data_IF_713007955166
#
_entry.id   IF_713007955166
#
_cell.length_a   1.000
_cell.length_b   1.000
_cell.length_c   1.000
_cell.angle_alpha   90.00
_cell.angle_beta   90.00
_cell.angle_gamma   90.00
#
_symmetry.space_group_name_H-M   'P 1'
#
loop_
_entity.id
_entity.type
_entity.pdbx_description
1 polymer ?
#
# COMPACT_ATOMS: atom_id res chain seq x y z
N UNK A 1 -4.35 -33.96 7.66
CA UNK A 1 -5.64 -32.83 8.36
C UNK A 1 -4.91 -31.39 7.57
N UNK A 2 -3.82 -30.97 7.78
CA UNK A 2 -3.15 -29.75 7.56
C UNK A 2 -3.01 -29.38 6.12
N UNK A 3 -2.78 -30.52 4.78
CA UNK A 3 -3.15 -30.37 3.88
C UNK A 3 -4.47 -30.38 2.92
N UNK A 4 -5.20 -30.93 4.17
CA UNK A 4 -6.65 -30.27 3.15
C UNK A 4 -7.45 -28.75 3.88
N UNK A 5 -6.60 -28.36 4.67
CA UNK A 5 -7.26 -26.99 5.54
C UNK A 5 -6.31 -26.01 4.60
N UNK A 6 -5.31 -26.43 4.22
CA UNK A 6 -4.39 -25.26 3.40
C UNK A 6 -5.50 -25.21 1.89
N UNK A 7 -5.56 -26.49 1.26
CA UNK A 7 -6.47 -26.87 -0.02
C UNK A 7 -7.39 -26.04 0.13
N UNK A 8 -8.32 -25.82 0.98
CA UNK A 8 -9.73 -25.83 1.59
C UNK A 8 -9.72 -23.93 1.47
N UNK A 9 -8.34 -23.60 2.62
CA UNK A 9 -8.28 -22.30 2.30
C UNK A 9 -7.74 -21.79 1.04
N UNK A 10 -7.41 -22.39 0.09
CA UNK A 10 -6.98 -21.51 -1.15
C UNK A 10 -8.21 -21.19 -2.12
N UNK A 11 -9.06 -22.50 -1.86
CA UNK A 11 -10.68 -22.33 -2.96
C UNK A 11 -11.44 -21.02 -2.19
N UNK A 12 -11.28 -20.54 -0.95
CA UNK A 12 -12.20 -19.55 -0.40
C UNK A 12 -11.66 -18.52 -1.04
N UNK A 13 -10.21 -17.93 -0.52
CA UNK A 13 -9.44 -17.13 -1.50
C UNK A 13 -9.29 -16.80 -2.93
N UNK A 14 -9.76 -17.88 -3.52
CA UNK A 14 -9.85 -18.21 -5.26
C UNK A 14 -10.95 -17.35 -5.93
N UNK A 15 -12.27 -18.17 -4.96
CA UNK A 15 -13.53 -17.81 -4.91
C UNK A 15 -13.72 -16.52 -4.19
N UNK A 16 -13.16 -15.79 -3.61
CA UNK A 16 -13.83 -14.62 -3.27
C UNK A 16 -12.36 -13.61 -4.38
N UNK A 17 -11.73 -13.86 -4.42
CA UNK A 17 -10.80 -12.86 -5.98
C UNK A 17 -12.08 -13.05 -7.38
N UNK A 18 -12.41 -13.37 -7.38
CA UNK A 18 -13.81 -14.57 -9.00
C UNK A 18 -15.25 -13.23 -8.88
N UNK A 19 -16.04 -13.00 -7.57
CA UNK A 19 -17.44 -12.86 -7.61
C UNK A 19 -17.28 -11.43 -7.01
N UNK A 20 -16.30 -10.79 -6.35
CA UNK A 20 -16.37 -9.13 -6.49
C UNK A 20 -15.93 -8.31 -7.50
N UNK A 21 -15.74 -8.71 -8.34
CA UNK A 21 -15.74 -7.75 -9.72
C UNK A 21 -16.92 -7.52 -10.26
N UNK A 22 -17.46 -8.88 -10.66
CA UNK A 22 -19.06 -9.38 -10.89
C UNK A 22 -20.01 -8.64 -10.39
N UNK A 23 -20.19 -8.39 -8.71
CA UNK A 23 -20.78 -7.28 -8.37
C UNK A 23 -20.91 -6.25 -8.33
N UNK A 24 -19.51 -5.59 -8.91
CA UNK A 24 -19.15 -4.37 -9.09
C UNK A 24 -19.60 -4.01 -9.98
N UNK A 25 -19.77 -4.65 -11.16
CA UNK A 25 -20.55 -4.12 -12.90
C UNK A 25 -21.76 -4.30 -12.33
N UNK A 26 -22.93 -5.18 -12.10
CA UNK A 26 -24.01 -5.39 -11.72
C UNK A 26 -24.78 -4.57 -10.88
N UNK A 27 -24.06 -3.65 -10.03
CA UNK A 27 -24.66 -3.14 -8.83
C UNK A 27 -24.70 -1.46 -9.64
N UNK A 28 -24.10 -1.39 -10.47
CA UNK A 28 -23.80 0.18 -10.91
C UNK A 28 -22.28 0.98 -10.31
N UNK A 29 -22.14 0.58 -9.29
CA UNK A 29 -21.45 1.15 -8.00
C UNK A 29 -19.79 1.74 -8.84
N UNK A 30 -19.72 1.38 -10.08
CA UNK A 30 -18.24 2.14 -10.18
C UNK A 30 -19.08 3.93 -10.99
N UNK A 31 -20.21 4.11 -10.41
CA UNK A 31 -20.26 5.23 -10.46
C UNK A 31 -20.17 6.25 -9.73
N UNK A 32 -20.35 5.47 -8.85
CA UNK A 32 -19.49 6.21 -7.01
C UNK A 32 -18.18 7.13 -7.32
N UNK A 33 -17.09 6.73 -7.39
CA UNK A 33 -16.09 7.40 -7.38
C UNK A 33 -16.36 8.50 -8.09
N UNK A 34 -16.76 8.95 -9.14
CA UNK A 34 -17.00 9.74 -10.09
C UNK A 34 -17.81 10.96 -9.19
N UNK A 35 -19.20 10.86 -8.74
CA UNK A 35 -19.90 11.19 -7.82
C UNK A 35 -19.37 11.84 -7.02
N UNK A 36 -18.29 11.29 -6.49
CA UNK A 36 -17.81 11.83 -5.27
C UNK A 36 -16.26 12.98 -5.60
N UNK A 37 -16.13 12.61 -6.43
CA UNK A 37 -15.12 13.75 -6.89
C UNK A 37 -16.07 15.03 -6.83
N UNK A 38 -17.35 14.79 -7.62
CA UNK A 38 -18.10 16.20 -8.17
C UNK A 38 -18.92 16.66 -7.00
N UNK A 39 -19.11 15.84 -6.55
CA UNK A 39 -19.51 16.26 -5.00
C UNK A 39 -18.55 17.06 -3.61
N UNK A 40 -17.07 16.44 -3.86
CA UNK A 40 -16.09 17.08 -3.21
C UNK A 40 -15.84 18.34 -3.81
N UNK A 41 -15.85 18.97 -4.86
CA UNK A 41 -15.93 20.27 -6.00
C UNK A 41 -16.77 21.30 -5.73
N UNK A 42 -17.99 20.41 -5.84
CA UNK A 42 -19.66 21.34 -5.32
C UNK A 42 -19.25 22.03 -4.03
N UNK A 43 -18.99 21.47 -2.89
CA UNK A 43 -18.95 21.66 -1.50
C UNK A 43 -17.61 22.15 -0.94
N UNK A 44 -17.51 23.45 -0.45
CA UNK A 44 -16.10 23.74 -0.07
C UNK A 44 -15.63 23.45 1.23
N UNK A 45 -17.21 23.13 2.02
CA UNK A 45 -17.04 23.49 3.52
C UNK A 45 -16.15 21.86 4.20
N UNK A 46 -16.25 20.82 3.32
CA UNK A 46 -15.61 19.53 3.59
C UNK A 46 -14.07 19.27 3.29
N UNK A 47 -13.27 20.11 2.84
CA UNK A 47 -12.16 20.38 2.19
C UNK A 47 -11.06 20.37 4.27
N UNK A 48 -11.36 21.22 4.76
CA UNK A 48 -10.82 20.88 6.15
C UNK A 48 -10.37 19.85 6.31
N UNK A 49 -11.57 19.05 6.41
CA UNK A 49 -11.59 17.55 6.88
C UNK A 49 -10.63 16.53 5.86
N UNK A 50 -10.61 17.07 4.55
CA UNK A 50 -9.74 15.82 3.80
C UNK A 50 -8.56 16.65 3.94
N UNK A 51 -8.30 17.92 3.85
CA UNK A 51 -6.40 18.01 4.65
C UNK A 51 -6.33 18.07 5.93
N UNK A 52 -7.18 17.69 6.98
CA UNK A 52 -6.75 16.88 8.26
C UNK A 52 -6.77 15.64 8.06
N UNK A 53 -6.57 14.89 6.76
CA UNK A 53 -6.13 13.44 6.52
C UNK A 53 -4.95 13.39 5.28
N UNK A 54 -5.11 14.51 4.38
CA UNK A 54 -4.21 14.91 3.30
C UNK A 54 -2.46 15.29 4.01
N UNK A 55 -2.66 16.20 4.95
CA UNK A 55 -1.38 16.67 5.58
C UNK A 55 -0.77 15.67 6.13
N UNK A 56 -1.27 15.25 7.32
CA UNK A 56 -0.62 13.94 8.01
C UNK A 56 0.15 12.81 6.96
N UNK A 57 -0.75 12.64 6.23
CA UNK A 57 -0.30 11.37 4.88
C UNK A 57 1.08 11.82 4.13
N UNK A 58 0.65 13.04 4.20
CA UNK A 58 1.82 13.41 2.96
C UNK A 58 3.48 13.57 4.29
N UNK A 59 3.21 14.38 5.18
CA UNK A 59 4.33 14.41 5.70
C UNK A 59 4.86 12.91 6.95
N UNK A 60 3.87 11.87 6.77
CA UNK A 60 4.39 10.66 7.03
C UNK A 60 4.96 10.33 5.92
N UNK A 61 4.67 10.36 4.42
CA UNK A 61 5.01 9.52 3.22
C UNK A 61 6.51 10.35 2.81
N UNK A 62 6.75 11.97 3.37
CA UNK A 62 7.98 12.51 3.45
C UNK A 62 8.85 12.08 4.40
N UNK A 63 8.69 11.80 5.47
CA UNK A 63 9.27 11.48 6.65
C UNK A 63 10.20 10.12 6.12
N UNK A 64 9.56 9.33 6.16
CA UNK A 64 9.84 7.82 5.26
C UNK A 64 10.64 7.59 4.61
N UNK A 65 10.28 8.70 3.70
CA UNK A 65 11.47 8.79 2.60
C UNK A 65 12.99 9.19 2.76
N UNK A 66 12.44 10.81 3.30
CA UNK A 66 13.97 11.11 4.00
C UNK A 66 14.16 10.08 4.83
N UNK A 67 14.23 9.52 5.50
CA UNK A 67 14.76 8.07 6.54
C UNK A 67 15.09 7.11 5.90
N UNK A 68 14.48 6.59 4.24
CA UNK A 68 15.07 5.67 3.55
C UNK A 68 16.72 6.11 2.81
N UNK A 69 16.33 7.33 2.24
CA UNK A 69 17.27 8.35 1.19
C UNK A 69 18.41 8.57 2.46
N UNK A 70 18.34 8.53 3.56
CA UNK A 70 19.59 8.92 4.32
C UNK A 70 20.28 7.62 4.39
N UNK A 71 19.28 6.56 5.29
CA UNK A 71 20.19 5.49 5.46
C UNK A 71 20.42 4.38 4.37
N UNK A 72 19.17 3.93 3.79
CA UNK A 72 19.54 2.90 2.54
C UNK A 72 20.24 3.11 1.58
N UNK A 73 19.96 4.71 0.95
CA UNK A 73 20.67 5.03 -0.55
C UNK A 73 21.70 5.09 -0.67
N UNK A 74 22.40 5.25 0.53
CA UNK A 74 23.66 5.22 0.18
C UNK A 74 24.81 3.78 0.07
N UNK A 75 24.22 2.78 1.15
CA UNK A 75 24.50 1.96 0.92
C UNK A 75 24.54 1.35 -0.45
N UNK A 76 22.87 1.20 -0.97
CA UNK A 76 22.55 0.41 -2.23
C UNK A 76 23.14 1.05 -3.44
N UNK A 77 23.74 2.45 -3.59
CA UNK A 77 24.35 3.16 -4.29
C UNK A 77 25.65 2.93 -4.62
N UNK A 78 26.42 2.69 -3.38
CA UNK A 78 27.56 1.98 -3.45
C UNK A 78 27.96 0.71 -4.19
N UNK A 79 26.94 -0.35 -4.50
CA UNK A 79 26.57 -1.45 -4.10
C UNK A 79 26.04 -1.44 -5.96
N UNK A 80 25.35 -0.81 -6.32
CA UNK A 80 24.48 -0.56 -7.91
C UNK A 80 26.19 0.31 -8.16
N UNK A 81 26.62 1.13 -8.18
CA UNK A 81 27.90 1.47 -8.74
C UNK A 81 29.00 0.53 -9.35
N UNK A 82 29.25 -0.59 -8.12
CA UNK A 82 30.15 -1.23 -8.50
C UNK A 82 29.58 -2.60 -8.89
N UNK A 83 28.39 -2.80 -8.94
CA UNK A 83 28.14 -3.41 -10.51
C UNK A 83 27.34 -2.75 -11.63
N UNK A 84 27.46 -1.80 -12.12
CA UNK A 84 26.81 -1.24 -13.36
C UNK A 84 27.45 -0.02 -13.63
N UNK A 85 28.26 0.50 -12.87
CA UNK A 85 28.95 1.76 -12.95
C UNK A 85 28.40 3.12 -12.61
N UNK A 86 28.59 4.09 -13.34
CA UNK A 86 27.96 5.72 -12.80
C UNK A 86 26.26 5.28 -12.77
N UNK A 87 25.62 4.46 -14.29
CA UNK A 87 24.41 4.58 -14.25
C UNK A 87 23.76 3.57 -13.29
N UNK A 88 24.53 2.92 -12.46
CA UNK A 88 23.88 2.26 -11.37
C UNK A 88 23.80 2.94 -10.05
N UNK A 89 24.00 4.66 -9.77
CA UNK A 89 23.64 5.20 -9.17
C UNK A 89 22.03 5.89 -9.27
N UNK A 90 22.01 5.73 -10.50
CA UNK A 90 21.02 6.15 -10.85
C UNK A 90 19.87 5.21 -11.16
N UNK A 91 19.54 4.08 -11.39
CA UNK A 91 18.78 3.43 -11.04
C UNK A 91 18.58 2.85 -9.48
N UNK A 92 19.92 2.80 -8.37
CA UNK A 92 19.37 2.54 -7.26
C UNK A 92 18.58 3.90 -6.98
N UNK A 93 18.70 5.11 -7.09
CA UNK A 93 17.52 6.31 -6.83
C UNK A 93 16.23 5.65 -6.91
N UNK A 94 16.45 5.26 -8.20
CA UNK A 94 14.70 5.13 -8.56
C UNK A 94 13.93 3.75 -7.68
N UNK A 95 15.17 2.49 -7.79
CA UNK A 95 14.80 1.38 -6.78
C UNK A 95 14.39 2.06 -5.27
N UNK A 96 15.56 2.99 -4.92
CA UNK A 96 14.80 3.23 -3.25
C UNK A 96 13.69 4.42 -3.16
N UNK A 97 13.03 4.92 -4.16
CA UNK A 97 11.69 5.32 -4.08
C UNK A 97 10.36 4.64 -4.25
N UNK A 98 10.99 3.59 -4.96
CA UNK A 98 9.73 2.96 -5.12
C UNK A 98 9.93 1.58 -3.83
N UNK A 99 10.63 1.13 -3.29
CA UNK A 99 10.67 0.24 -1.80
C UNK A 99 10.20 1.11 -0.64
N UNK A 100 10.71 2.99 -1.02
CA UNK A 100 10.03 3.57 0.14
C UNK A 100 8.26 3.95 0.07
N UNK A 101 8.24 4.22 -1.52
CA UNK A 101 6.18 3.99 -1.53
C UNK A 101 6.11 2.89 -1.21
N UNK A 102 6.28 1.46 -1.57
CA UNK A 102 5.44 0.33 -0.75
C UNK A 102 5.51 0.33 0.68
N UNK A 103 6.64 0.80 1.40
CA UNK A 103 6.40 0.86 2.55
C UNK A 103 5.78 1.52 3.44
N UNK A 104 5.46 3.16 2.70
CA UNK A 104 4.99 4.54 3.49
C UNK A 104 3.38 3.78 2.90
N UNK A 105 2.86 3.22 1.88
CA UNK A 105 1.69 2.85 1.49
C UNK A 105 0.77 1.92 2.74
N UNK A 106 2.23 1.28 2.94
CA UNK A 106 2.14 0.03 3.96
C UNK A 106 1.37 0.19 4.91
N UNK A 107 2.47 1.41 5.54
CA UNK A 107 2.38 1.74 7.04
C UNK A 107 1.49 2.41 7.16
N UNK A 108 0.87 3.53 6.43
CA UNK A 108 -0.25 4.57 5.89
C UNK A 108 -1.53 3.70 6.22
N UNK A 109 -1.14 2.31 5.64
CA UNK A 109 -2.50 1.75 5.57
C UNK A 109 -2.59 0.93 6.81
N UNK A 110 -1.90 1.09 7.62
CA UNK A 110 -2.18 0.12 9.09
C UNK A 110 -2.57 1.16 10.19
N UNK A 111 -1.77 2.50 10.06
CA UNK A 111 -1.61 3.35 11.03
C UNK A 111 -2.66 4.51 10.90
N UNK A 112 -2.54 4.87 9.45
CA UNK A 112 -3.52 6.10 9.38
C UNK A 112 -5.38 6.02 8.83
N UNK A 113 -5.29 4.85 7.81
CA UNK A 113 -6.27 4.51 7.11
C UNK A 113 -7.61 4.27 7.89
N UNK A 114 -7.89 3.29 9.05
CA UNK A 114 -9.14 3.14 10.32
C UNK A 114 -9.31 4.71 10.34
N UNK A 115 -8.24 5.18 10.92
CA UNK A 115 -9.19 6.81 11.57
C UNK A 115 -9.52 7.54 10.65
N UNK A 116 -8.71 7.64 9.38
CA UNK A 116 -8.79 8.95 8.62
C UNK A 116 -10.06 8.59 7.48
N UNK A 117 -10.83 7.44 7.64
CA UNK A 117 -11.93 6.50 7.08
C UNK A 117 -13.36 7.35 8.24
N UNK A 118 -13.16 7.20 8.97
CA UNK A 118 -14.10 7.41 10.24
C UNK A 118 -14.47 8.56 10.68
N UNK A 119 -13.24 9.04 10.36
CA UNK A 119 -13.09 10.80 10.36
C UNK A 119 -14.12 11.53 9.32
N UNK A 120 -13.63 11.00 8.04
CA UNK A 120 -14.63 11.64 6.45
C UNK A 120 -16.09 11.14 6.94
N UNK A 121 -16.35 9.98 7.66
CA UNK A 121 -17.18 9.10 7.14
C UNK A 121 -18.62 10.16 8.05
N UNK A 122 -18.00 10.14 9.47
CA UNK A 122 -18.39 11.10 10.49
C UNK A 122 -18.89 12.66 9.79
N UNK A 123 -17.51 13.42 9.10
CA UNK A 123 -17.99 14.70 8.62
C UNK A 123 -19.36 14.95 7.50
N UNK A 124 -19.06 13.63 6.59
CA UNK A 124 -20.46 13.62 5.72
C UNK A 124 -21.75 13.46 6.22
N UNK A 125 -21.51 12.25 7.19
CA UNK A 125 -22.95 11.99 7.59
C UNK A 125 -23.66 12.80 8.30
N UNK A 126 -22.97 13.78 8.93
CA UNK A 126 -23.42 14.94 9.83
C UNK A 126 -23.55 16.10 9.17
N UNK A 127 -22.95 16.29 7.99
CA UNK A 127 -23.57 17.33 6.81
C UNK A 127 -25.12 16.65 6.22
N UNK A 128 -24.98 15.67 5.86
CA UNK A 128 -26.45 14.68 5.71
C UNK A 128 -27.55 14.87 6.67
N UNK A 129 -27.52 15.86 7.88
CA UNK A 129 -28.03 15.44 9.21
C UNK A 129 -28.37 14.27 9.61
N UNK A 130 -27.69 13.17 8.95
CA UNK A 130 -28.14 11.62 9.75
C UNK A 130 -26.98 11.19 10.82
N UNK A 131 -27.36 12.36 11.56
CA UNK A 131 -26.28 12.60 12.85
C UNK A 131 -26.57 10.95 13.91
N UNK A 132 -27.91 10.12 13.90
CA UNK A 132 -28.10 9.17 14.40
C UNK A 132 -27.58 7.74 13.78
N UNK A 133 -27.03 7.87 12.91
CA UNK A 133 -26.61 6.91 12.51
C UNK A 133 -24.78 7.25 12.89
N UNK A 134 -24.36 8.59 13.22
CA UNK A 134 -23.08 8.38 13.44
C UNK A 134 -23.22 8.65 15.23
N UNK A 135 -23.78 8.76 15.47
CA UNK A 135 -24.02 7.89 17.34
C UNK A 135 -24.04 7.11 17.35
N UNK A 136 -25.01 6.12 16.74
CA UNK A 136 -25.06 4.35 16.64
C UNK A 136 -23.52 4.01 16.36
N UNK A 137 -22.75 4.70 15.30
CA UNK A 137 -21.43 4.05 14.73
C UNK A 137 -20.20 4.13 15.95
N UNK A 138 -20.20 5.20 16.61
CA UNK A 138 -19.81 5.89 17.73
C UNK A 138 -19.50 5.07 19.04
N UNK A 139 -21.05 4.29 19.09
CA UNK A 139 -21.12 3.55 20.16
C UNK A 139 -21.08 2.41 20.25
N UNK A 140 -20.70 1.94 18.25
CA UNK A 140 -20.38 0.36 17.95
C UNK A 140 -18.81 0.51 18.34
N UNK A 141 -17.47 1.74 17.99
CA UNK A 141 -16.55 2.27 18.19
C UNK A 141 -15.89 2.09 19.14
N UNK A 142 -17.09 2.22 20.48
CA UNK A 142 -15.93 2.35 21.79
C UNK A 142 -15.27 0.65 22.12
N UNK A 143 -16.03 -0.44 21.26
CA UNK A 143 -15.20 -1.66 21.05
C UNK A 143 -14.06 -1.30 20.42
N UNK A 144 -12.90 -1.04 21.29
CA UNK A 144 -11.80 -0.46 20.28
C UNK A 144 -11.15 -1.85 19.59
N UNK A 145 -11.26 -2.50 18.51
CA UNK A 145 -10.24 -3.47 17.84
C UNK A 145 -9.17 -3.49 18.49
N UNK A 146 -8.94 -4.33 18.87
CA UNK A 146 -7.58 -5.12 19.68
C UNK A 146 -6.35 -4.18 18.96
N UNK A 147 -5.22 -3.66 19.40
CA UNK A 147 -3.96 -3.81 18.84
C UNK A 147 -3.79 -4.88 17.98
N UNK A 148 -3.85 -6.33 18.75
CA UNK A 148 -4.09 -7.45 18.15
C UNK A 148 -4.29 -7.67 16.61
N UNK A 149 -5.58 -7.24 16.34
CA UNK A 149 -5.90 -7.21 15.29
C UNK A 149 -5.74 -6.63 14.22
N UNK A 150 -5.07 -5.30 14.24
CA UNK A 150 -3.96 -5.10 13.44
C UNK A 150 -2.65 -5.72 13.35
N UNK A 151 -2.18 -5.90 14.32
CA UNK A 151 -0.96 -7.14 14.02
C UNK A 151 -1.95 -8.09 13.16
N UNK A 152 -2.69 -9.16 13.60
CA UNK A 152 -3.25 -10.15 12.90
C UNK A 152 -3.12 -9.58 11.01
N UNK A 153 -4.12 -8.63 10.76
CA UNK A 153 -3.91 -8.24 9.21
C UNK A 153 -2.37 -8.02 8.74
N UNK A 154 -1.71 -7.45 9.43
CA UNK A 154 -0.45 -6.50 9.15
C UNK A 154 0.35 -7.74 9.05
N UNK A 155 0.16 -9.47 9.64
CA UNK A 155 1.34 -10.34 9.83
C UNK A 155 0.15 -11.00 8.30
N UNK A 156 -1.02 -11.06 7.91
CA UNK A 156 -1.63 -11.83 6.74
C UNK A 156 -1.16 -10.99 5.79
N UNK A 157 -0.99 -9.95 5.58
CA UNK A 157 -0.53 -9.08 4.65
C UNK A 157 0.86 -9.53 4.14
N UNK A 158 1.83 -9.30 5.19
CA UNK A 158 3.16 -9.84 5.23
C UNK A 158 2.90 -11.36 4.38
N UNK A 159 2.57 -12.29 5.02
CA UNK A 159 2.86 -13.29 4.71
C UNK A 159 2.58 -13.82 3.50
N UNK A 160 1.35 -12.78 2.52
CA UNK A 160 0.46 -13.64 1.32
C UNK A 160 1.28 -12.47 0.55
N UNK A 161 1.84 -11.69 0.78
CA UNK A 161 2.64 -10.13 -0.56
C UNK A 161 4.08 -10.43 -0.32
N UNK A 162 4.91 -11.14 0.72
CA UNK A 162 5.91 -11.09 0.52
C UNK A 162 6.60 -12.39 -0.33
N UNK A 163 5.54 -13.57 -0.51
CA UNK A 163 6.32 -14.63 -1.61
C UNK A 163 6.87 -14.03 -2.71
N UNK A 164 5.34 -13.11 -3.20
CA UNK A 164 5.50 -12.59 -4.67
C UNK A 164 6.46 -11.66 -4.63
N UNK A 165 6.60 -10.66 -3.86
CA UNK A 165 7.47 -9.52 -4.09
C UNK A 165 9.26 -10.60 -4.42
N UNK A 166 9.41 -11.30 -2.59
CA UNK A 166 10.41 -12.04 -3.31
C UNK A 166 10.70 -12.76 -4.07
N UNK A 167 9.87 -13.51 -4.95
CA UNK A 167 10.43 -13.71 -5.84
C UNK A 167 10.43 -13.08 -7.22
N UNK A 168 9.89 -12.12 -7.71
CA UNK A 168 10.25 -11.19 -8.03
C UNK A 168 11.42 -10.72 -7.82
N UNK A 169 12.20 -10.41 -6.90
CA UNK A 169 13.28 -9.43 -6.23
C UNK A 169 14.61 -10.45 -6.52
N UNK A 170 14.25 -12.11 -6.60
CA UNK A 170 14.87 -13.34 -6.70
C UNK A 170 15.33 -13.66 -8.42
N UNK A 171 13.88 -12.74 -8.94
CA UNK A 171 14.16 -13.18 -10.46
C UNK A 171 14.92 -11.70 -11.68
N UNK A 172 14.62 -10.75 -11.17
CA UNK A 172 15.11 -9.76 -10.92
C UNK A 172 16.99 -9.82 -10.85
N UNK A 173 17.55 -10.67 -9.44
CA UNK A 173 18.55 -10.93 -9.42
C UNK A 173 19.14 -11.74 -10.29
N UNK A 174 18.07 -12.77 -10.63
CA UNK A 174 18.68 -13.52 -11.81
C UNK A 174 18.76 -13.44 -13.23
N UNK A 175 18.10 -12.10 -13.22
CA UNK A 175 18.13 -11.63 -14.55
C UNK A 175 19.48 -10.69 -14.68
N UNK A 176 19.94 -10.20 -13.64
CA UNK A 176 20.62 -9.00 -13.32
C UNK A 176 22.12 -9.75 -13.38
N UNK A 177 22.56 -11.44 -13.70
CA UNK A 177 23.25 -12.16 -13.73
C UNK A 177 24.08 -11.75 -15.07
N UNK A 178 23.09 -12.07 -16.24
CA UNK A 178 23.18 -12.29 -17.01
C UNK A 178 24.28 -10.92 -17.64
N UNK A 179 24.07 -10.23 -17.49
CA UNK A 179 25.12 -8.50 -18.14
C UNK A 179 26.57 -8.87 -17.55
N UNK A 180 26.86 -9.84 -16.39
CA UNK A 180 27.75 -9.80 -16.10
C UNK A 180 28.45 -11.30 -16.24
N UNK A 181 27.80 -11.82 -16.99
CA UNK A 181 28.47 -12.85 -17.47
C UNK A 181 28.58 -12.62 -19.37
N UNK A 182 28.30 -11.68 -19.60
CA UNK A 182 28.54 -11.35 -21.06
C UNK A 182 29.82 -10.40 -20.93
N UNK A 183 29.95 -9.10 -20.16
CA UNK A 183 31.57 -8.89 -19.95
C UNK A 183 32.33 -9.44 -19.84
N UNK A 184 32.62 -10.37 -19.40
CA UNK A 184 33.37 -11.19 -18.87
C UNK A 184 34.14 -11.98 -20.08
N UNK A 185 33.15 -11.79 -20.90
CA UNK A 185 33.67 -12.96 -22.45
C UNK A 185 34.17 -12.18 -23.51
N UNK A 186 34.37 -10.56 -23.69
CA UNK A 186 35.19 -9.65 -24.12
C UNK A 186 36.53 -9.15 -23.95
N UNK A 187 36.83 -9.81 -23.03
CA UNK A 187 38.43 -9.46 -21.91
C UNK A 187 39.31 -10.11 -22.64
N UNK A 188 38.65 -11.46 -23.37
CA UNK A 188 39.95 -12.35 -23.46
C UNK A 188 40.23 -12.59 -25.47
N UNK A 189 40.08 -11.26 -26.02
CA UNK A 189 40.44 -11.10 -27.58
C UNK A 189 41.13 -9.97 -27.58
#
# INVERSE_FOLDING_TARGET
MILVNWILSLYEILWQFCTEPAFAVTSGTYVYPFQGIIYFFNNSDIWPFYGAIIIPQFLFMLAVYAVMYVAVYPLYALLSFVAFGPFGVVSAFFTVLQYSNMISNFLISVVLMPGARDVVFDAVLSREGQDYVVFQEKLRRKHKKSWKVKITTVKTFLFCKLPEIILLELLILLVGIIPVIVSMGDTTS
#
